data_IF_793799128769
#
_entry.id   IF_793799128769
#
_cell.length_a   1.000
_cell.length_b   1.000
_cell.length_c   1.000
_cell.angle_alpha   90.00
_cell.angle_beta   90.00
_cell.angle_gamma   90.00
#
_symmetry.space_group_name_H-M   'P 1'
#
loop_
_entity.id
_entity.type
_entity.pdbx_description
1 polymer ?
#
# COMPACT_ATOMS: atom_id res chain seq x y z
N UNK A 1 3.01 -56.72 -4.58
CA UNK A 1 3.95 -55.41 -4.75
C UNK A 1 3.73 -54.65 -5.97
N UNK A 2 3.27 -54.60 -6.38
CA UNK A 2 3.20 -53.58 -7.61
C UNK A 2 1.90 -52.40 -7.65
N UNK A 3 0.98 -53.06 -6.80
CA UNK A 3 -0.11 -52.66 -6.36
C UNK A 3 0.05 -51.38 -5.08
N UNK A 4 0.80 -51.70 -4.53
CA UNK A 4 1.12 -50.40 -3.35
C UNK A 4 2.05 -49.63 -3.78
N UNK A 5 2.90 -50.10 -4.82
CA UNK A 5 3.82 -48.93 -5.42
C UNK A 5 3.12 -47.62 -6.19
N UNK A 6 1.71 -48.22 -7.20
CA UNK A 6 1.17 -47.26 -7.79
C UNK A 6 0.27 -46.68 -6.82
N UNK A 7 0.07 -47.13 -6.16
CA UNK A 7 -0.85 -45.78 -4.75
C UNK A 7 0.36 -44.96 -3.64
N UNK A 8 1.55 -45.46 -3.80
CA UNK A 8 2.43 -44.14 -2.99
C UNK A 8 2.76 -43.42 -3.75
N UNK A 9 3.12 -43.68 -5.15
CA UNK A 9 3.61 -42.34 -6.27
C UNK A 9 1.91 -41.52 -6.65
N UNK A 10 0.67 -42.52 -6.27
CA UNK A 10 -0.73 -41.21 -6.80
C UNK A 10 -0.38 -40.36 -4.90
N UNK A 11 -0.11 -40.92 -4.61
CA UNK A 11 -0.07 -39.70 -2.85
C UNK A 11 0.87 -38.85 -3.17
N UNK A 12 2.32 -39.21 -3.75
CA UNK A 12 3.14 -38.36 -3.61
C UNK A 12 3.18 -37.42 -4.67
N UNK A 13 2.05 -37.17 -5.79
CA UNK A 13 1.47 -36.38 -6.90
C UNK A 13 0.91 -35.65 -5.92
N UNK A 14 -0.17 -35.84 -5.08
CA UNK A 14 -1.01 -34.37 -4.42
C UNK A 14 -0.30 -33.89 -3.46
N UNK A 15 0.94 -33.98 -2.99
CA UNK A 15 1.81 -33.16 -2.39
C UNK A 15 2.26 -31.37 -3.02
N UNK A 16 1.79 -31.82 -4.27
CA UNK A 16 3.41 -30.60 -5.19
C UNK A 16 2.22 -29.72 -5.46
N UNK A 17 1.09 -30.02 -5.48
CA UNK A 17 -0.17 -28.74 -5.11
C UNK A 17 -0.47 -27.63 -4.51
N UNK A 18 0.67 -27.41 -3.21
CA UNK A 18 0.83 -26.44 -2.72
C UNK A 18 1.44 -25.14 -3.77
N UNK A 19 0.43 -24.39 -4.42
CA UNK A 19 0.86 -23.03 -4.69
C UNK A 19 0.59 -21.79 -4.41
N UNK A 20 1.38 -21.77 -3.47
CA UNK A 20 1.73 -20.22 -2.78
C UNK A 20 1.47 -19.49 -3.80
N UNK A 21 0.21 -18.75 -4.10
CA UNK A 21 -0.29 -17.99 -4.77
C UNK A 21 0.66 -16.72 -4.12
N UNK A 22 1.49 -15.87 -4.40
CA UNK A 22 2.10 -14.67 -3.86
C UNK A 22 0.95 -13.54 -4.13
N UNK A 23 -0.12 -13.31 -3.33
CA UNK A 23 -0.62 -12.25 -3.40
C UNK A 23 0.15 -11.13 -3.68
N UNK A 24 0.05 -10.26 -4.80
CA UNK A 24 0.57 -9.09 -4.55
C UNK A 24 -0.13 -8.03 -3.98
N UNK A 25 0.28 -7.51 -3.03
CA UNK A 25 -0.44 -7.09 -1.50
C UNK A 25 -0.24 -5.63 -2.06
N UNK A 26 -1.15 -4.95 -3.05
CA UNK A 26 -1.35 -3.79 -3.76
C UNK A 26 -2.26 -3.23 -2.38
N UNK A 27 -1.62 -2.35 -2.07
CA UNK A 27 -2.76 -1.04 -0.95
C UNK A 27 -3.79 -0.63 -1.87
N UNK A 28 -4.79 -0.75 -0.92
CA UNK A 28 -6.25 0.17 -1.57
C UNK A 28 -6.10 1.26 -0.72
N UNK A 29 -6.12 2.27 -1.83
CA UNK A 29 -6.29 4.00 -1.13
C UNK A 29 -7.58 4.09 -1.77
N UNK A 30 -8.24 4.95 -1.10
CA UNK A 30 -9.07 5.47 -1.47
C UNK A 30 -10.19 6.47 -0.30
N UNK A 31 -10.92 7.37 -0.90
CA UNK A 31 -11.34 8.54 -0.08
C UNK A 31 -12.32 7.12 1.16
N UNK A 32 -12.73 8.39 2.55
CA UNK A 32 -13.73 7.82 3.41
C UNK A 32 -15.13 8.05 2.87
N UNK A 33 -15.90 7.06 3.34
CA UNK A 33 -17.32 6.90 2.42
C UNK A 33 -18.01 8.89 2.43
N UNK A 34 -17.36 9.81 3.60
CA UNK A 34 -18.10 11.04 3.82
C UNK A 34 -16.53 12.21 2.98
N UNK A 35 -15.91 11.44 2.26
CA UNK A 35 -14.40 12.20 1.18
C UNK A 35 -13.88 13.35 2.50
N UNK A 36 -13.87 13.15 3.80
CA UNK A 36 -13.43 13.66 4.68
C UNK A 36 -11.87 13.44 4.91
N UNK A 37 -11.58 12.32 4.53
CA UNK A 37 -9.58 11.83 4.53
C UNK A 37 -10.06 10.90 3.38
N UNK A 38 -9.03 10.30 3.87
CA UNK A 38 -8.17 9.02 2.52
C UNK A 38 -7.75 8.17 3.89
N UNK A 39 -8.13 6.45 3.09
CA UNK A 39 -8.09 5.85 3.74
C UNK A 39 -7.10 4.64 2.73
N UNK A 40 -5.93 4.22 3.82
CA UNK A 40 -5.21 3.58 3.10
C UNK A 40 -5.50 1.75 3.90
N UNK A 41 -5.71 0.48 3.22
CA UNK A 41 -6.23 -0.13 3.47
C UNK A 41 -5.19 -1.37 3.03
N UNK A 42 -5.50 -2.82 3.41
CA UNK A 42 -4.63 -4.10 2.93
C UNK A 42 -2.72 -3.92 3.27
N UNK A 43 -2.72 -3.09 3.90
CA UNK A 43 -1.25 -3.40 4.76
C UNK A 43 -0.77 -4.23 5.64
N UNK A 44 0.11 -5.05 4.72
CA UNK A 44 0.93 -6.43 5.90
C UNK A 44 0.71 -6.05 7.10
N UNK A 45 0.93 -7.25 8.00
CA UNK A 45 0.95 -7.72 9.35
C UNK A 45 2.26 -6.53 9.97
N UNK A 46 3.44 -6.81 9.45
CA UNK A 46 4.59 -6.06 9.39
C UNK A 46 4.64 -4.72 9.46
N UNK A 47 3.99 -4.33 7.94
CA UNK A 47 3.72 -2.71 8.12
C UNK A 47 2.87 -1.96 9.25
N UNK A 48 1.87 -2.86 9.53
CA UNK A 48 0.55 -2.22 10.62
C UNK A 48 1.17 -2.39 12.02
N UNK A 49 2.30 -3.01 11.96
CA UNK A 49 3.18 -3.22 13.50
C UNK A 49 4.12 -2.27 13.75
N UNK A 50 4.67 -1.88 12.34
CA UNK A 50 5.43 -0.94 12.55
C UNK A 50 4.93 0.53 12.59
N UNK A 51 3.91 0.80 12.23
CA UNK A 51 2.79 1.57 12.20
C UNK A 51 2.68 2.20 13.53
N UNK A 52 1.80 0.79 14.14
CA UNK A 52 1.68 0.91 15.78
C UNK A 52 2.74 1.56 16.30
N UNK A 53 3.79 1.35 16.48
CA UNK A 53 5.01 1.55 17.62
C UNK A 53 5.79 2.62 17.04
N UNK A 54 5.26 3.60 16.33
CA UNK A 54 6.04 4.75 15.46
C UNK A 54 5.58 5.78 15.03
N UNK A 55 4.41 5.61 14.61
CA UNK A 55 3.79 6.39 13.77
C UNK A 55 3.13 7.95 13.97
N UNK A 56 3.00 7.48 16.02
CA UNK A 56 3.24 9.06 16.68
C UNK A 56 4.19 9.18 17.51
N UNK A 57 5.49 8.48 17.37
CA UNK A 57 6.64 9.00 17.52
C UNK A 57 7.88 9.25 17.26
N UNK A 58 7.21 8.89 15.79
CA UNK A 58 8.38 8.95 14.67
C UNK A 58 8.18 9.82 13.78
N UNK A 59 8.69 11.04 13.16
CA UNK A 59 8.05 12.31 12.97
C UNK A 59 8.09 11.35 10.87
N UNK A 60 8.89 11.05 10.75
CA UNK A 60 9.76 10.24 9.36
C UNK A 60 8.42 9.12 9.18
N UNK A 61 7.26 8.74 9.64
CA UNK A 61 6.67 7.94 9.84
C UNK A 61 5.33 8.44 8.83
N UNK A 62 5.49 9.72 9.41
CA UNK A 62 4.22 10.98 9.00
C UNK A 62 4.47 11.40 7.14
N UNK A 63 5.87 11.26 7.07
CA UNK A 63 6.33 11.45 5.04
C UNK A 63 6.09 10.03 4.70
N UNK A 64 5.06 8.86 5.48
CA UNK A 64 5.11 7.50 4.42
C UNK A 64 3.79 8.01 3.14
N UNK A 65 3.27 8.84 3.43
CA UNK A 65 2.07 9.19 2.21
C UNK A 65 2.19 10.68 1.84
N UNK A 66 2.31 10.74 0.71
CA UNK A 66 2.02 12.54 0.45
C UNK A 66 0.86 12.34 -0.11
N UNK A 67 -0.09 13.17 -0.42
CA UNK A 67 -1.10 13.93 -1.05
C UNK A 67 -0.78 15.10 -2.27
N UNK A 68 -0.89 15.28 -2.97
CA UNK A 68 -1.04 16.24 -4.20
C UNK A 68 -2.06 16.93 -4.66
N UNK A 69 -2.62 17.72 -4.68
CA UNK A 69 -3.97 18.04 -5.28
C UNK A 69 -3.08 18.68 -6.99
N UNK A 70 -4.08 17.78 -7.87
CA UNK A 70 -3.14 17.75 -9.12
C UNK A 70 -3.89 19.03 -10.28
N UNK A 71 -3.05 19.49 -10.69
CA UNK A 71 -4.24 20.18 -11.68
C UNK A 71 -5.21 19.74 -12.79
N UNK A 72 -6.43 20.94 -13.29
CA UNK A 72 -7.04 20.43 -13.92
C UNK A 72 -7.05 20.22 -15.46
N UNK A 73 -7.72 19.24 -16.07
CA UNK A 73 -7.35 18.73 -17.40
C UNK A 73 -7.62 20.57 -18.39
N UNK A 74 -8.30 21.49 -17.92
CA UNK A 74 -7.56 22.55 -18.55
C UNK A 74 -6.30 23.27 -18.45
N UNK A 75 -5.73 22.72 -17.21
CA UNK A 75 -4.88 24.05 -16.76
C UNK A 75 -3.33 23.12 -17.26
N UNK A 76 -2.89 23.09 -18.09
CA UNK A 76 -2.06 22.65 -18.93
C UNK A 76 -0.50 23.25 -18.31
N UNK A 77 -0.70 24.12 -17.66
CA UNK A 77 0.66 24.87 -17.05
C UNK A 77 0.78 24.53 -15.42
N UNK A 78 -0.46 24.11 -14.62
CA UNK A 78 -0.53 23.98 -13.42
C UNK A 78 -0.04 23.25 -13.12
N UNK A 79 0.90 23.34 -11.64
CA UNK A 79 1.73 22.32 -10.81
C UNK A 79 1.12 22.22 -9.78
N UNK A 80 1.54 20.50 -9.24
CA UNK A 80 0.87 19.75 -8.38
C UNK A 80 1.10 20.57 -7.04
N UNK A 81 0.12 20.79 -6.53
CA UNK A 81 0.17 21.71 -5.08
C UNK A 81 0.41 20.58 -3.70
N UNK A 82 1.30 20.65 -2.53
CA UNK A 82 0.83 20.00 -1.73
C UNK A 82 -0.40 19.81 -1.19
N UNK A 83 -0.72 18.57 -0.64
CA UNK A 83 -2.52 19.12 0.33
C UNK A 83 -1.87 18.30 1.53
N UNK A 84 -1.29 19.18 3.08
CA UNK A 84 -0.61 19.14 4.37
C UNK A 84 -2.03 17.49 4.81
N UNK A 85 -1.36 17.34 5.69
CA UNK A 85 -2.07 16.18 6.37
C UNK A 85 -1.57 15.87 7.45
N UNK A 86 -2.05 15.13 8.33
CA UNK A 86 -1.80 14.11 9.25
C UNK A 86 -2.48 11.89 8.92
N UNK A 87 -1.13 11.73 9.79
CA UNK A 87 -1.41 10.19 9.42
C UNK A 87 -1.79 9.80 10.95
N UNK A 88 -2.81 8.88 11.18
CA UNK A 88 -2.92 7.84 12.17
C UNK A 88 -3.95 6.68 11.85
N UNK A 89 -3.55 6.02 12.98
CA UNK A 89 -4.05 4.13 12.74
C UNK A 89 -5.27 4.49 13.21
N UNK A 90 -6.18 3.54 12.33
CA UNK A 90 -7.66 3.70 13.10
C UNK A 90 -7.67 2.23 12.59
N UNK A 91 -7.94 1.24 13.82
CA UNK A 91 -7.79 -0.30 13.73
C UNK A 91 -6.80 -0.53 12.91
N UNK A 92 -6.96 -1.30 12.05
CA UNK A 92 -5.91 -1.78 10.93
C UNK A 92 -5.80 -0.95 9.47
N UNK A 93 -6.37 0.04 9.58
CA UNK A 93 -6.31 1.01 8.29
C UNK A 93 -5.61 2.71 8.59
N UNK A 94 -4.64 2.62 7.43
CA UNK A 94 -4.35 4.33 7.73
C UNK A 94 -4.68 5.30 7.08
N UNK A 95 -4.82 6.35 7.97
CA UNK A 95 -6.19 7.33 7.55
C UNK A 95 -5.21 8.62 7.33
N UNK A 96 -5.26 9.21 6.12
CA UNK A 96 -5.22 10.33 6.16
C UNK A 96 -5.71 11.83 6.46
N UNK A 97 -5.60 12.33 7.21
CA UNK A 97 -6.73 13.31 7.22
C UNK A 97 -6.02 15.08 6.84
N UNK A 98 -6.55 15.38 6.27
CA UNK A 98 -6.11 16.47 5.07
C UNK A 98 -6.12 17.72 6.93
N UNK A 99 -5.23 18.87 6.87
CA UNK A 99 -5.26 20.50 7.21
C UNK A 99 -6.25 20.74 6.95
N UNK A 100 -6.84 20.76 5.16
CA UNK A 100 -7.89 21.35 4.52
C UNK A 100 -9.10 20.65 3.89
N UNK A 101 -9.96 20.64 3.77
CA UNK A 101 -11.41 19.91 3.15
C UNK A 101 -10.65 19.67 1.80
N UNK A 102 -10.93 18.40 0.97
CA UNK A 102 -10.74 18.31 -0.34
C UNK A 102 -11.69 18.86 -0.75
N UNK A 103 -11.41 19.06 -1.85
CA UNK A 103 -12.53 19.98 -2.88
C UNK A 103 -12.93 19.38 -3.90
N UNK A 104 -14.58 19.62 -3.56
CA UNK A 104 -15.05 18.64 -4.96
C UNK A 104 -14.49 19.03 -6.18
N UNK A 105 -15.06 18.03 -6.69
CA UNK A 105 -14.57 18.46 -8.97
C UNK A 105 -12.83 18.63 -8.86
N UNK A 106 -12.34 17.83 -7.57
CA UNK A 106 -10.07 17.85 -7.99
C UNK A 106 -9.94 16.74 -7.63
N UNK A 107 -9.07 16.70 -8.19
CA UNK A 107 -7.81 15.18 -8.13
C UNK A 107 -7.39 15.54 -7.57
N UNK A 108 -6.68 14.38 -6.68
CA UNK A 108 -6.07 14.22 -5.88
C UNK A 108 -4.70 12.74 -5.99
N UNK A 109 -3.44 13.24 -6.32
CA UNK A 109 -2.44 11.91 -6.62
C UNK A 109 -2.32 11.54 -5.12
N UNK A 110 -2.49 10.35 -4.46
CA UNK A 110 -1.70 10.11 -3.38
C UNK A 110 -0.23 8.98 -3.53
N UNK A 111 0.52 9.68 -2.97
CA UNK A 111 1.52 8.58 -3.15
C UNK A 111 2.63 7.89 -1.98
N UNK A 112 2.61 6.37 -2.02
CA UNK A 112 3.20 5.98 -0.92
C UNK A 112 4.19 4.82 -0.96
N UNK A 113 5.12 4.82 0.10
CA UNK A 113 6.22 4.36 0.39
C UNK A 113 6.05 2.78 0.85
N UNK A 114 4.71 3.00 1.45
CA UNK A 114 5.10 1.97 2.38
C UNK A 114 4.90 0.56 2.36
N UNK A 115 4.61 -0.23 1.08
CA UNK A 115 5.05 -1.46 0.62
C UNK A 115 6.49 -1.75 0.67
N UNK A 116 7.34 -0.81 0.11
CA UNK A 116 8.66 -0.75 -0.15
C UNK A 116 9.29 -0.77 1.19
N UNK A 117 8.74 0.04 2.28
CA UNK A 117 9.78 0.44 3.41
C UNK A 117 9.28 -0.83 4.03
N UNK A 118 8.15 -1.82 4.40
CA UNK A 118 8.36 -2.82 5.16
C UNK A 118 7.95 -4.02 4.61
N UNK A 119 8.48 -3.67 3.45
CA UNK A 119 9.06 -5.43 2.62
C UNK A 119 9.42 -6.38 3.46
N UNK A 120 9.54 -7.52 3.28
CA UNK A 120 9.65 -8.93 3.65
C UNK A 120 11.65 -8.79 3.50
N UNK A 121 11.86 -9.13 4.14
CA UNK A 121 13.67 -9.56 3.74
C UNK A 121 13.89 -10.53 2.45
N UNK A 122 12.92 -11.05 2.05
CA UNK A 122 12.82 -11.80 1.42
C UNK A 122 12.47 -11.47 -0.10
N UNK A 123 11.67 -9.81 -0.09
CA UNK A 123 11.30 -9.16 -1.02
C UNK A 123 12.43 -8.26 -0.91
N UNK A 124 13.05 -8.05 -0.18
CA UNK A 124 13.92 -6.90 -0.14
C UNK A 124 15.40 -7.79 -1.02
N UNK A 125 15.68 -8.80 -0.88
CA UNK A 125 16.99 -9.50 -1.18
C UNK A 125 16.24 -9.70 -2.83
N UNK A 126 15.49 -9.88 -3.12
CA UNK A 126 14.75 -9.85 -4.84
C UNK A 126 15.03 -8.40 -5.15
N UNK A 127 14.81 -6.92 -4.59
CA UNK A 127 14.88 -6.11 -4.78
C UNK A 127 16.25 -5.44 -5.28
N UNK A 128 17.63 -5.70 -4.65
CA UNK A 128 18.62 -5.71 -4.40
C UNK A 128 19.87 -5.37 -5.70
N UNK A 129 18.83 -6.06 -6.84
CA UNK A 129 19.46 -6.32 -7.94
C UNK A 129 19.06 -5.22 -8.77
N UNK A 130 19.42 -3.85 -8.26
CA UNK A 130 19.36 -2.32 -8.93
C UNK A 130 17.70 -1.53 -8.57
N UNK A 131 17.13 -1.63 -8.31
CA UNK A 131 15.66 -1.58 -8.20
C UNK A 131 15.15 -0.58 -7.28
N UNK A 132 14.96 1.01 -7.83
CA UNK A 132 14.64 1.89 -6.91
C UNK A 132 13.11 1.42 -6.12
N UNK A 133 13.45 1.85 -4.94
CA UNK A 133 12.02 1.86 -3.93
C UNK A 133 10.78 2.56 -4.95
N UNK A 134 10.02 1.54 -5.07
CA UNK A 134 8.67 1.82 -5.67
C UNK A 134 7.78 2.50 -5.31
N UNK A 135 7.43 4.18 -5.36
CA UNK A 135 6.03 4.05 -4.48
C UNK A 135 4.94 4.07 -5.19
N UNK A 136 4.29 3.85 -4.70
CA UNK A 136 2.73 3.02 -5.17
C UNK A 136 1.94 4.10 -5.27
N UNK A 137 1.24 4.80 -6.70
CA UNK A 137 0.82 5.92 -7.08
C UNK A 137 -0.15 5.73 -6.80
N UNK A 138 -1.58 6.54 -6.56
CA UNK A 138 -3.45 6.22 -7.05
C UNK A 138 -4.12 7.84 -7.09
N UNK A 139 -4.39 8.00 -8.22
CA UNK A 139 -5.29 9.41 -8.29
C UNK A 139 -6.35 9.34 -7.80
N UNK A 140 -7.22 10.03 -7.26
CA UNK A 140 -8.48 9.81 -6.23
C UNK A 140 -9.14 11.30 -7.19
N UNK A 141 -10.08 11.28 -7.59
CA UNK A 141 -11.19 12.17 -7.73
C UNK A 141 -12.47 12.38 -6.74
N UNK A 142 -12.66 13.70 -6.46
CA UNK A 142 -13.40 14.07 -5.55
C UNK A 142 -14.84 14.75 -5.85
#
# INVERSE_FOLDING_TARGET
>A
MFKYLKLSILSFCCLLFACNTIKDEHLLIDFSVDSSAIVITNITPSGLLQLKNHLETDSAYQKLVTVLQTPTDNDSTGMEINWPGKLFLKKDQLVFSPDTPFAKGKSYLVETILNSRFASAKEILKSEVGHAVKSQQQILKR
#
